data_IF_348432274844
#
_entry.id   IF_348432274844
#
_cell.length_a   1.000
_cell.length_b   1.000
_cell.length_c   1.000
_cell.angle_alpha   90.00
_cell.angle_beta   90.00
_cell.angle_gamma   90.00
#
_symmetry.space_group_name_H-M   'P 1'
#
loop_
_entity.id
_entity.type
_entity.pdbx_description
1 polymer ?
#
# COMPACT_ATOMS: atom_id res chain seq x y z
N UNK A 1 -19.77 -19.01 -8.24
CA UNK A 1 -18.82 -19.47 -6.97
C UNK A 1 -17.65 -18.99 -7.83
N UNK A 2 -16.89 -17.55 -7.35
CA UNK A 2 -16.00 -16.85 -7.94
C UNK A 2 -14.43 -17.34 -7.70
N UNK A 3 -14.68 -18.41 -7.08
CA UNK A 3 -13.05 -19.23 -7.20
C UNK A 3 -11.85 -18.94 -6.18
N UNK A 4 -12.53 -17.85 -5.51
CA UNK A 4 -12.04 -16.92 -3.98
C UNK A 4 -12.18 -17.62 -2.93
N UNK A 5 -11.16 -17.98 -1.77
CA UNK A 5 -11.67 -18.55 -0.72
C UNK A 5 -12.33 -17.18 0.36
N UNK A 6 -13.05 -17.21 1.18
CA UNK A 6 -13.26 -16.31 1.78
C UNK A 6 -12.12 -15.98 2.58
N UNK A 7 -11.87 -14.20 2.39
CA UNK A 7 -10.90 -13.45 3.00
C UNK A 7 -11.16 -13.81 4.20
N UNK A 8 -9.50 -14.08 5.04
CA UNK A 8 -9.85 -14.57 6.39
C UNK A 8 -9.18 -12.50 6.69
N UNK A 9 -10.12 -12.65 7.99
CA UNK A 9 -10.18 -11.24 8.64
C UNK A 9 -8.70 -10.98 9.17
N UNK A 10 -7.98 -12.22 9.72
CA UNK A 10 -7.29 -12.22 10.26
C UNK A 10 -6.09 -11.34 9.98
N UNK A 11 -6.08 -11.73 8.23
CA UNK A 11 -4.63 -10.72 8.31
C UNK A 11 -5.02 -9.07 7.78
N UNK A 12 -6.09 -8.77 8.25
CA UNK A 12 -6.29 -7.42 8.42
C UNK A 12 -5.45 -6.72 9.93
N UNK A 13 -5.99 -8.03 10.82
CA UNK A 13 -5.55 -7.77 12.40
C UNK A 13 -4.15 -7.93 12.44
N UNK A 14 -3.50 -8.88 11.64
CA UNK A 14 -2.25 -8.78 11.93
C UNK A 14 -1.17 -7.85 10.87
N UNK A 15 -1.45 -7.30 9.95
CA UNK A 15 -1.55 -6.12 9.57
C UNK A 15 -1.09 -5.28 10.03
N UNK A 16 -1.86 -4.49 10.68
CA UNK A 16 -2.50 -3.46 11.99
C UNK A 16 -1.84 -4.09 13.34
N UNK A 17 -0.69 -4.81 13.17
CA UNK A 17 0.18 -5.69 14.77
C UNK A 17 1.17 -5.56 14.70
N UNK A 18 1.65 -4.55 15.33
CA UNK A 18 3.14 -4.10 15.95
C UNK A 18 4.07 -5.18 16.57
N UNK A 19 5.01 -5.70 16.44
CA UNK A 19 6.05 -6.91 17.01
C UNK A 19 5.67 -6.80 18.19
N UNK A 20 6.11 -5.56 19.14
CA UNK A 20 5.91 -5.31 20.61
C UNK A 20 4.41 -5.70 21.26
N UNK A 21 3.21 -6.05 20.75
CA UNK A 21 1.77 -6.32 20.79
C UNK A 21 2.23 -7.88 21.60
N UNK A 22 3.18 -8.54 21.13
CA UNK A 22 3.41 -10.24 21.34
C UNK A 22 2.30 -11.10 20.88
N UNK A 23 2.27 -10.81 19.78
CA UNK A 23 0.48 -11.57 18.55
C UNK A 23 1.66 -11.72 17.35
N UNK A 24 1.25 -12.41 16.61
CA UNK A 24 1.42 -12.79 15.32
C UNK A 24 1.58 -10.83 14.59
N UNK A 25 2.73 -10.41 13.85
CA UNK A 25 2.57 -8.95 13.17
C UNK A 25 2.52 -9.04 12.01
N UNK A 26 2.88 -7.46 11.20
CA UNK A 26 2.53 -6.86 10.46
C UNK A 26 4.08 -7.92 9.47
N UNK A 27 5.20 -7.86 9.97
CA UNK A 27 6.50 -8.20 9.22
C UNK A 27 6.52 -8.85 7.60
N UNK A 28 5.75 -10.16 7.98
CA UNK A 28 5.65 -11.33 6.87
C UNK A 28 4.45 -10.06 5.39
N UNK A 29 3.61 -9.70 5.99
CA UNK A 29 2.76 -8.63 5.30
C UNK A 29 3.36 -7.79 4.67
N UNK A 30 4.24 -7.01 5.64
CA UNK A 30 4.95 -5.69 4.91
C UNK A 30 6.13 -6.12 3.77
N UNK A 31 6.69 -7.15 3.91
CA UNK A 31 7.91 -7.75 2.76
C UNK A 31 7.15 -7.80 1.64
N UNK A 32 5.47 -8.85 1.55
CA UNK A 32 4.93 -9.27 0.31
C UNK A 32 4.65 -7.79 -0.15
N UNK A 33 3.98 -6.69 0.67
CA UNK A 33 3.60 -5.71 0.13
C UNK A 33 3.88 -4.80 -0.33
N UNK A 34 5.80 -4.26 0.03
CA UNK A 34 6.65 -3.89 -0.14
C UNK A 34 6.70 -4.03 -1.95
N UNK A 35 6.83 -5.60 -2.31
CA UNK A 35 7.14 -5.64 -3.71
C UNK A 35 5.62 -5.56 -4.44
N UNK A 36 4.69 -5.90 -3.95
CA UNK A 36 3.25 -5.73 -4.51
C UNK A 36 3.21 -4.16 -5.08
N UNK A 37 3.40 -3.27 -3.89
CA UNK A 37 3.82 -1.61 -4.22
C UNK A 37 4.08 -1.27 -5.27
N UNK A 38 5.39 -1.87 -4.99
CA UNK A 38 6.76 -1.94 -5.89
C UNK A 38 6.97 -2.26 -7.54
N UNK A 39 6.13 -3.37 -7.69
CA UNK A 39 5.41 -3.92 -8.54
C UNK A 39 3.85 -3.17 -9.42
N UNK A 40 3.14 -2.63 -8.53
CA UNK A 40 1.91 -1.92 -9.28
C UNK A 40 2.60 -0.43 -9.52
N UNK A 41 3.31 -0.21 -8.82
CA UNK A 41 4.07 1.48 -9.59
C UNK A 41 4.72 1.45 -10.63
N UNK A 42 5.71 0.20 -10.50
CA UNK A 42 6.49 0.34 -11.85
C UNK A 42 5.54 -0.03 -13.36
N UNK A 43 4.06 -1.05 -13.26
CA UNK A 43 3.85 -0.90 -13.89
C UNK A 43 2.62 0.00 -14.33
N UNK A 44 2.70 1.14 -13.96
CA UNK A 44 1.78 2.50 -13.58
C UNK A 44 3.37 3.39 -14.77
N UNK A 45 4.53 3.37 -14.12
CA UNK A 45 5.36 3.89 -14.65
C UNK A 45 5.41 3.89 -16.18
N UNK A 46 5.79 2.16 -16.07
CA UNK A 46 5.79 1.57 -17.82
C UNK A 46 4.94 2.20 -18.90
N UNK A 47 3.71 2.29 -18.65
CA UNK A 47 2.25 2.64 -19.20
C UNK A 47 2.28 4.07 -19.60
N UNK A 48 2.59 5.52 -18.63
CA UNK A 48 2.86 6.50 -18.41
C UNK A 48 3.71 7.16 -18.81
N UNK A 49 5.00 6.42 -18.81
CA UNK A 49 6.21 6.95 -19.29
C UNK A 49 7.08 6.12 -20.69
N UNK A 50 6.19 5.53 -21.86
CA UNK A 50 6.68 4.88 -22.74
C UNK A 50 8.15 4.84 -23.65
N UNK A 51 8.55 7.24 -23.59
CA UNK A 51 10.09 6.61 -23.63
C UNK A 51 10.97 6.66 -23.02
N UNK A 52 10.98 6.71 -21.60
CA UNK A 52 11.97 6.52 -20.59
C UNK A 52 12.64 5.82 -20.96
N UNK A 53 14.16 5.79 -20.25
CA UNK A 53 14.85 4.61 -20.37
C UNK A 53 14.99 4.13 -18.46
N UNK A 54 14.88 2.34 -18.87
CA UNK A 54 14.74 1.49 -18.02
C UNK A 54 15.41 2.45 -16.09
N UNK A 55 16.44 3.19 -16.24
CA UNK A 55 17.28 4.09 -15.07
C UNK A 55 16.30 5.50 -14.66
N UNK A 56 15.76 6.03 -15.71
CA UNK A 56 15.17 6.90 -15.50
C UNK A 56 13.54 6.20 -14.85
N UNK A 57 13.27 5.01 -15.47
CA UNK A 57 11.67 4.32 -14.60
C UNK A 57 12.53 4.60 -13.38
N UNK A 58 13.42 4.00 -13.12
CA UNK A 58 13.67 3.09 -11.39
C UNK A 58 14.06 4.37 -10.54
N UNK A 59 14.54 5.82 -11.03
CA UNK A 59 15.26 6.70 -9.87
C UNK A 59 13.17 7.19 -10.05
N UNK A 60 12.19 7.61 -10.39
CA UNK A 60 10.85 7.75 -10.19
C UNK A 60 10.33 6.79 -9.36
N UNK A 61 10.07 5.25 -9.68
CA UNK A 61 10.19 4.43 -8.38
C UNK A 61 10.22 4.77 -7.50
N UNK A 62 11.95 4.75 -6.85
CA UNK A 62 12.46 4.91 -5.90
C UNK A 62 11.98 6.04 -4.87
N UNK A 63 11.59 7.80 -5.89
CA UNK A 63 11.14 8.46 -5.34
C UNK A 63 9.47 8.26 -5.26
N UNK A 64 8.94 7.76 -5.44
CA UNK A 64 7.14 7.40 -5.39
C UNK A 64 7.44 6.46 -3.96
N UNK A 65 8.02 5.50 -3.91
CA UNK A 65 7.86 3.91 -3.10
C UNK A 65 8.66 4.18 -2.03
N UNK A 66 8.49 5.01 -1.43
CA UNK A 66 9.19 5.49 0.13
C UNK A 66 8.48 4.97 1.14
N UNK A 67 9.17 4.57 2.89
CA UNK A 67 8.51 4.36 3.93
C UNK A 67 7.64 5.54 4.63
N UNK A 68 8.38 6.80 3.72
CA UNK A 68 7.39 8.14 4.50
C UNK A 68 6.12 8.82 4.10
N UNK A 69 6.49 7.79 2.13
CA UNK A 69 5.07 8.19 1.43
C UNK A 69 3.81 7.40 2.38
N UNK A 70 4.29 6.06 2.54
CA UNK A 70 3.58 4.75 2.99
C UNK A 70 3.06 5.68 4.39
N UNK A 71 3.65 5.87 5.10
CA UNK A 71 3.33 7.24 6.76
C UNK A 71 2.54 7.68 6.56
N UNK A 72 3.01 8.76 5.41
CA UNK A 72 1.73 10.14 5.02
C UNK A 72 0.36 9.60 4.58
N UNK A 73 0.33 8.54 3.96
CA UNK A 73 -1.13 7.53 3.45
C UNK A 73 -1.56 7.38 5.00
N UNK A 74 -0.64 6.41 5.69
CA UNK A 74 -1.37 6.19 6.75
C UNK A 74 -1.75 6.88 8.03
N UNK A 75 -1.09 7.86 8.40
CA UNK A 75 -1.98 9.14 8.68
C UNK A 75 -3.27 9.80 8.18
N UNK A 76 -3.75 9.77 7.17
CA UNK A 76 -4.65 10.51 6.21
C UNK A 76 -5.37 9.04 6.10
N UNK A 77 -5.53 8.20 6.43
CA UNK A 77 -6.67 6.87 5.78
C UNK A 77 -6.41 6.84 7.79
N UNK A 78 -6.23 7.47 8.90
CA UNK A 78 -6.51 7.61 10.14
C UNK A 78 -6.36 6.06 10.97
N UNK A 79 -5.20 5.81 10.57
CA UNK A 79 -4.35 4.29 10.90
C UNK A 79 -4.02 3.92 12.01
N UNK A 80 -2.65 5.29 12.64
CA UNK A 80 -2.54 5.74 13.70
C UNK A 80 -3.26 4.86 14.89
N UNK A 81 -4.79 4.90 15.32
CA UNK A 81 -5.36 4.81 15.88
C UNK A 81 -5.66 3.29 16.06
N UNK A 82 -6.15 2.95 14.88
CA UNK A 82 -5.93 1.10 14.37
C UNK A 82 -4.82 0.36 14.80
N UNK A 83 -3.94 0.95 14.66
CA UNK A 83 -2.56 0.01 15.30
C UNK A 83 -2.44 -0.42 16.41
N UNK A 84 -2.02 -1.90 16.61
CA UNK A 84 -1.84 -2.56 17.74
C UNK A 84 -0.31 -2.38 17.96
N UNK A 85 -0.18 -1.74 19.10
CA UNK A 85 0.92 -1.89 19.70
C UNK A 85 0.81 -2.27 21.41
N UNK A 86 1.75 -2.76 21.80
CA UNK A 86 2.57 -3.03 22.94
C UNK A 86 2.27 -1.50 24.02
N UNK A 87 2.61 -1.24 25.31
CA UNK A 87 2.56 -0.68 26.04
C UNK A 87 3.69 0.84 26.19
N UNK A 88 5.51 -0.08 26.21
CA UNK A 88 5.93 0.55 25.82
C UNK A 88 6.10 0.96 24.66
N UNK A 89 5.58 0.46 23.29
CA UNK A 89 6.10 1.23 22.27
C UNK A 89 4.90 2.61 22.24
N UNK A 90 3.95 1.70 22.73
CA UNK A 90 2.60 3.41 22.94
C UNK A 90 3.34 4.36 23.41
N UNK A 91 3.55 4.55 24.38
CA UNK A 91 4.12 5.26 25.61
C UNK A 91 5.41 6.06 24.93
N UNK A 92 6.01 5.15 24.01
CA UNK A 92 7.86 5.62 23.03
C UNK A 92 7.13 6.68 21.88
N UNK A 93 5.87 6.72 21.28
CA UNK A 93 5.52 7.80 20.29
C UNK A 93 5.29 6.70 19.22
N UNK A 94 5.10 5.22 19.52
CA UNK A 94 5.05 4.40 18.32
C UNK A 94 3.93 4.70 17.32
N UNK A 95 2.47 5.20 17.61
CA UNK A 95 1.84 5.52 16.66
C UNK A 95 2.23 7.11 15.57
N UNK A 96 3.33 7.43 15.99
CA UNK A 96 3.53 8.52 15.17
C UNK A 96 4.30 8.60 14.30
N UNK A 97 5.19 7.36 14.66
CA UNK A 97 6.63 6.29 13.66
C UNK A 97 6.21 6.61 12.52
N UNK A 98 7.01 7.49 11.25
CA UNK A 98 6.97 6.92 10.06
C UNK A 98 7.54 5.38 9.87
N UNK A 99 8.55 4.88 10.53
CA UNK A 99 8.73 3.72 10.29
C UNK A 99 7.77 2.52 10.50
N UNK A 100 6.95 2.56 11.73
CA UNK A 100 5.97 1.74 12.38
C UNK A 100 4.60 1.85 11.18
N UNK A 101 4.40 3.19 10.70
CA UNK A 101 3.09 4.00 9.80
C UNK A 101 3.07 3.05 8.53
N UNK A 102 4.93 3.65 7.94
CA UNK A 102 5.39 2.76 6.31
C UNK A 102 4.91 1.27 6.49
N UNK A 103 5.43 0.83 8.00
CA UNK A 103 5.58 -0.98 7.41
C UNK A 103 4.23 -1.24 7.59
N UNK A 104 3.27 -0.41 8.09
CA UNK A 104 1.53 -1.24 8.74
C UNK A 104 1.05 -0.83 7.23
N UNK A 105 1.16 0.42 6.39
CA UNK A 105 0.54 0.65 5.03
C UNK A 105 1.02 -0.29 4.16
N UNK A 106 2.27 -1.14 4.11
CA UNK A 106 2.50 -2.15 2.82
C UNK A 106 2.10 -3.45 3.46
N UNK A 107 2.17 -3.77 5.23
CA UNK A 107 1.39 -4.95 5.02
C UNK A 107 -0.26 -4.96 4.54
N UNK A 108 -0.76 -3.43 4.73
CA UNK A 108 -2.23 -3.66 4.52
C UNK A 108 -2.16 -3.91 3.19
N UNK A 109 -1.40 -3.34 2.52
CA UNK A 109 -1.09 -3.89 0.60
C UNK A 109 -1.21 -5.81 0.67
N UNK A 110 0.22 -5.94 1.42
CA UNK A 110 0.21 -7.51 1.18
C UNK A 110 -1.27 -8.11 1.71
N UNK A 111 -1.66 -7.77 2.70
CA UNK A 111 -3.16 -8.44 3.31
C UNK A 111 -4.14 -8.70 1.94
N UNK A 112 -4.55 -7.12 1.37
CA UNK A 112 -5.37 -6.99 0.32
C UNK A 112 -4.78 -8.10 -1.12
N UNK A 113 -3.48 -7.67 -1.58
CA UNK A 113 -3.08 -8.84 -2.32
C UNK A 113 -3.48 -10.90 -1.98
N UNK A 114 -2.79 -10.97 -0.70
CA UNK A 114 -3.26 -12.23 -0.31
C UNK A 114 -5.34 -12.63 -0.12
N UNK A 115 -6.11 -11.41 0.03
CA UNK A 115 -6.98 -11.74 0.28
C UNK A 115 -8.06 -11.82 -1.32
N UNK A 116 -6.82 -11.33 -2.66
CA UNK A 116 -7.35 -11.27 -3.66
C UNK A 116 -8.31 -10.09 -3.62
N UNK A 117 -8.05 -8.94 -3.29
CA UNK A 117 -8.82 -8.04 -3.22
C UNK A 117 -7.87 -7.11 -4.45
N UNK A 118 -6.39 -7.43 -4.09
CA UNK A 118 -5.56 -6.74 -5.65
C UNK A 118 -5.00 -7.86 -6.47
N UNK A 119 -5.79 -8.01 -7.34
CA UNK A 119 -5.22 -8.99 -8.46
C UNK A 119 -4.37 -8.52 -9.48
N UNK A 120 -3.22 -8.42 -9.63
CA UNK A 120 -2.11 -8.10 -10.20
C UNK A 120 -2.19 -8.31 -11.98
N UNK A 121 -3.12 -8.77 -12.43
CA UNK A 121 -3.43 -8.91 -14.18
C UNK A 121 -4.76 -8.33 -14.53
N UNK A 122 -5.52 -8.26 -13.89
CA UNK A 122 -7.07 -8.55 -14.14
C UNK A 122 -7.82 -6.97 -13.71
N UNK A 123 -7.80 -5.76 -13.77
CA UNK A 123 -8.59 -4.68 -13.57
C UNK A 123 -7.93 -3.62 -14.89
N UNK A 124 -7.29 -3.64 -15.69
CA UNK A 124 -7.35 -2.83 -16.89
C UNK A 124 -8.21 -3.58 -18.43
N UNK A 125 -8.32 -4.71 -18.18
CA UNK A 125 -9.70 -4.94 -19.29
C UNK A 125 -11.11 -4.63 -18.92
N UNK A 126 -11.26 -3.82 -19.58
CA UNK A 126 -13.01 -2.76 -19.31
C UNK A 126 -13.19 -1.74 -19.48
N UNK A 127 -11.60 -0.82 -19.41
CA UNK A 127 -11.56 0.28 -18.77
C UNK A 127 -11.31 0.75 -20.62
N UNK A 128 -12.39 1.08 -20.85
CA UNK A 128 -11.95 2.15 -22.29
C UNK A 128 -12.13 3.16 -21.67
N UNK A 129 -11.03 3.86 -22.21
CA UNK A 129 -10.58 5.35 -22.50
C UNK A 129 -11.05 6.29 -23.41
N UNK A 130 -12.45 5.79 -23.01
CA UNK A 130 -13.67 6.76 -23.94
C UNK A 130 -14.94 6.86 -22.78
N UNK A 131 -14.64 7.85 -22.06
CA UNK A 131 -16.14 8.39 -21.23
C UNK A 131 -16.24 7.97 -19.53
N UNK A 132 -15.22 6.95 -19.22
CA UNK A 132 -14.72 7.08 -17.64
C UNK A 132 -14.43 8.06 -16.64
N UNK A 133 -15.83 8.16 -15.97
CA UNK A 133 -15.54 9.35 -15.00
C UNK A 133 -14.15 9.07 -14.10
N UNK A 134 -12.99 10.03 -13.96
CA UNK A 134 -12.11 10.10 -13.56
C UNK A 134 -12.26 9.81 -12.02
N UNK A 135 -13.37 9.45 -11.28
CA UNK A 135 -13.54 9.63 -10.20
C UNK A 135 -13.37 8.04 -9.60
N UNK A 136 -13.50 6.98 -9.79
CA UNK A 136 -13.41 6.10 -9.68
C UNK A 136 -12.07 5.50 -9.88
N UNK A 137 -11.05 5.95 -10.66
CA UNK A 137 -9.55 5.59 -10.80
C UNK A 137 -9.20 6.34 -9.27
N UNK A 138 -9.59 7.68 -8.53
CA UNK A 138 -9.27 8.31 -7.81
C UNK A 138 -9.27 7.68 -6.29
N UNK A 139 -10.23 6.40 -6.24
CA UNK A 139 -10.14 6.12 -5.34
C UNK A 139 -8.87 4.88 -4.77
N UNK A 140 -8.50 3.72 -5.69
CA UNK A 140 -7.47 2.92 -5.28
C UNK A 140 -5.88 3.57 -6.06
N UNK A 141 -6.24 4.27 -7.44
CA UNK A 141 -4.78 5.35 -7.74
C UNK A 141 -5.15 6.53 -6.57
N UNK A 142 -6.17 7.42 -5.80
CA UNK A 142 -5.60 8.73 -5.57
C UNK A 142 -4.92 8.51 -3.79
N UNK A 143 -5.20 6.95 -3.41
CA UNK A 143 -4.03 6.55 -2.72
C UNK A 143 -2.56 6.34 -2.77
N UNK A 144 -2.50 6.01 -3.77
CA UNK A 144 -1.00 5.94 -4.65
C UNK A 144 -0.48 7.40 -5.22
N UNK A 145 -1.65 8.45 -6.18
CA UNK A 145 -1.08 9.15 -6.44
C UNK A 145 -1.60 10.64 -5.09
N UNK A 146 -2.14 10.43 -4.26
CA UNK A 146 -2.23 11.63 -2.99
C UNK A 146 -0.88 11.59 -2.56
N UNK A 147 -0.02 10.49 -2.44
CA UNK A 147 1.55 10.74 -2.83
C UNK A 147 2.43 11.23 -3.39
N UNK A 148 2.24 10.79 -4.85
CA UNK A 148 2.94 11.57 -5.78
C UNK A 148 2.42 13.06 -5.48
N UNK A 149 1.33 13.70 -6.15
CA UNK A 149 0.69 15.07 -5.96
C UNK A 149 0.71 15.63 -4.88
N UNK A 150 1.47 15.56 -3.76
CA UNK A 150 2.24 16.71 -3.23
C UNK A 150 3.38 17.09 -3.26
N UNK A 151 4.15 16.60 -4.03
CA UNK A 151 5.41 16.92 -4.25
C UNK A 151 6.02 17.32 -5.92
N UNK A 152 4.73 17.66 -6.40
CA UNK A 152 5.03 18.29 -7.67
C UNK A 152 4.28 19.92 -8.29
#
# INVERSE_FOLDING_TARGET
MTGHAPTDPSLFVEALTHGSHGARDYQRLEFLGDRVLGMVVAEALYAAFPLESEGALSARLNQLVTGACCADVARQLELPALIRLGKQARDDGGRDSDNILGDVMEALIGALFLAGALTIHSRWEGVQLGGADVHEWIELLGIVLLLCSKYT
#
